data_IF_743958780105
#
_entry.id   IF_743958780105
#
_cell.length_a   1.000
_cell.length_b   1.000
_cell.length_c   1.000
_cell.angle_alpha   90.00
_cell.angle_beta   90.00
_cell.angle_gamma   90.00
#
_symmetry.space_group_name_H-M   'P 1'
#
loop_
_entity.id
_entity.type
_entity.pdbx_description
1 polymer ?
#
# COMPACT_ATOMS: atom_id res chain seq x y z
N UNK A 1 24.34 -3.55 -6.65
CA UNK A 1 24.90 -4.48 -8.08
C UNK A 1 23.21 -4.58 -8.50
N UNK A 2 23.17 -3.72 -10.01
CA UNK A 2 22.18 -3.47 -10.72
C UNK A 2 22.27 -4.92 -11.64
N UNK A 3 21.17 -5.42 -11.43
CA UNK A 3 20.87 -6.19 -12.52
C UNK A 3 21.06 -6.22 -13.89
N UNK A 4 22.58 -5.94 -15.22
CA UNK A 4 22.55 -6.25 -15.97
C UNK A 4 22.16 -7.28 -17.18
N UNK A 5 20.97 -7.27 -17.65
CA UNK A 5 20.49 -7.89 -18.83
C UNK A 5 19.26 -8.47 -18.20
N UNK A 6 18.35 -8.00 -17.52
CA UNK A 6 17.37 -8.45 -17.41
C UNK A 6 16.29 -7.26 -17.47
N UNK A 7 15.10 -7.74 -19.13
CA UNK A 7 14.49 -6.84 -19.40
C UNK A 7 13.13 -7.25 -18.79
N UNK A 8 12.91 -6.06 -17.65
CA UNK A 8 11.69 -6.03 -17.18
C UNK A 8 10.55 -5.49 -18.12
N UNK A 9 10.06 -6.32 -19.16
CA UNK A 9 8.42 -6.15 -19.61
C UNK A 9 8.02 -7.39 -19.40
N UNK A 10 7.56 -6.87 -17.93
CA UNK A 10 6.30 -7.22 -17.43
C UNK A 10 4.77 -7.19 -17.90
N UNK A 11 3.89 -8.21 -18.33
CA UNK A 11 2.30 -7.47 -18.41
C UNK A 11 1.48 -6.48 -18.20
N UNK A 12 1.11 -6.03 -18.39
CA UNK A 12 0.66 -4.73 -17.54
C UNK A 12 -0.27 -5.65 -16.52
N UNK A 13 -0.85 -5.09 -15.28
CA UNK A 13 -1.81 -5.72 -14.88
C UNK A 13 -2.94 -5.16 -13.82
N UNK A 14 -4.00 -5.46 -14.17
CA UNK A 14 -4.61 -4.58 -13.62
C UNK A 14 -5.07 -5.01 -11.76
N UNK A 15 -4.56 -4.27 -11.10
CA UNK A 15 -5.08 -4.59 -9.68
C UNK A 15 -6.53 -5.45 -9.12
N UNK A 16 -6.59 -6.23 -8.54
CA UNK A 16 -7.63 -6.94 -7.54
C UNK A 16 -8.52 -5.74 -6.66
N UNK A 17 -7.71 -4.90 -6.44
CA UNK A 17 -8.00 -3.81 -4.80
C UNK A 17 -7.90 -4.65 -3.70
N UNK A 18 -7.57 -4.00 -2.46
CA UNK A 18 -7.07 -4.66 -1.13
C UNK A 18 -8.69 -5.00 -0.61
N UNK A 19 -10.05 -4.00 -0.66
CA UNK A 19 -10.36 -4.49 -0.55
C UNK A 19 -11.41 -5.87 -0.25
N UNK A 20 -10.62 -6.67 -1.45
CA UNK A 20 -11.30 -8.05 -2.26
C UNK A 20 -9.89 -9.44 -1.00
N UNK A 21 -9.33 -8.58 -0.40
CA UNK A 21 -8.05 -8.85 0.06
C UNK A 21 -8.42 -9.59 1.41
N UNK A 22 -8.92 -8.20 1.98
CA UNK A 22 -8.98 -7.98 3.42
C UNK A 22 -10.78 -7.40 3.67
N UNK A 23 -11.85 -8.99 3.77
CA UNK A 23 -12.51 -8.78 3.54
C UNK A 23 -13.09 -8.76 5.37
N UNK A 24 -13.92 -7.41 5.30
CA UNK A 24 -14.22 -7.29 6.73
C UNK A 24 -12.95 -6.19 7.81
N UNK A 25 -12.30 -5.81 6.78
CA UNK A 25 -11.45 -4.00 7.43
C UNK A 25 -12.35 -3.11 7.25
N UNK A 26 -12.18 -1.97 8.42
CA UNK A 26 -12.61 -1.20 8.05
C UNK A 26 -12.43 -0.34 7.24
N UNK A 27 -13.39 0.55 6.93
CA UNK A 27 -12.56 1.61 5.59
C UNK A 27 -11.25 2.41 5.64
N UNK A 28 -11.23 2.80 6.92
CA UNK A 28 -9.51 3.55 7.65
C UNK A 28 -8.63 2.55 6.96
N UNK A 29 -8.77 1.27 7.57
CA UNK A 29 -8.18 0.29 7.58
C UNK A 29 -7.54 -0.10 6.44
N UNK A 30 -8.53 0.14 5.30
CA UNK A 30 -8.39 -0.29 3.89
C UNK A 30 -7.25 0.91 2.88
N UNK A 31 -7.73 2.12 3.63
CA UNK A 31 -7.11 3.74 3.38
C UNK A 31 -5.98 3.55 3.61
N UNK A 32 -5.55 2.96 4.77
CA UNK A 32 -4.20 3.06 5.74
C UNK A 32 -3.60 1.58 4.79
N UNK A 33 -4.10 0.65 4.00
CA UNK A 33 -3.32 -0.28 3.27
C UNK A 33 -3.28 0.15 1.94
N UNK A 34 -3.93 1.26 1.27
CA UNK A 34 -3.78 1.21 -0.20
C UNK A 34 -2.52 1.88 -0.45
N UNK A 35 -2.44 3.52 1.28
CA UNK A 35 -1.34 4.42 1.16
C UNK A 35 -0.06 3.43 1.23
N UNK A 36 0.09 2.42 2.24
CA UNK A 36 1.28 1.89 2.53
C UNK A 36 1.87 0.78 1.78
N UNK A 37 0.60 0.61 0.47
CA UNK A 37 1.35 -0.21 -0.76
C UNK A 37 1.22 0.44 -1.75
N UNK A 38 1.38 1.59 -1.83
CA UNK A 38 1.58 2.50 -3.18
C UNK A 38 2.94 1.72 -3.71
N UNK A 39 2.71 1.97 -5.25
CA UNK A 39 3.92 1.47 -6.31
C UNK A 39 5.09 2.34 -5.89
N UNK A 40 5.05 3.74 -6.21
CA UNK A 40 5.46 5.05 -5.91
C UNK A 40 6.29 5.40 -4.74
N UNK A 41 7.76 4.86 -4.43
CA UNK A 41 7.89 4.87 -2.83
C UNK A 41 8.09 6.98 -2.30
N UNK A 42 7.92 7.55 -3.37
CA UNK A 42 7.46 9.22 -2.89
C UNK A 42 5.94 9.28 -2.68
N UNK A 43 5.09 7.99 -3.14
CA UNK A 43 3.63 8.08 -2.32
C UNK A 43 3.58 7.84 -1.13
N UNK A 44 4.79 6.95 -0.55
CA UNK A 44 4.18 5.71 0.79
C UNK A 44 4.79 6.72 1.79
N UNK A 45 3.73 7.06 2.84
CA UNK A 45 4.21 7.75 3.84
C UNK A 45 5.13 6.77 4.79
N UNK A 46 5.79 7.88 5.80
CA UNK A 46 6.80 7.18 6.62
C UNK A 46 6.24 6.75 7.32
N UNK A 47 6.31 5.86 8.43
CA UNK A 47 5.97 5.24 9.72
C UNK A 47 5.22 6.22 10.61
N UNK A 48 6.19 7.36 10.86
CA UNK A 48 5.08 8.53 11.55
C UNK A 48 4.09 8.96 10.69
N UNK A 49 3.77 9.59 9.92
CA UNK A 49 2.70 9.38 9.43
C UNK A 49 1.58 8.90 9.37
N UNK A 50 2.01 6.89 9.38
CA UNK A 50 1.27 6.22 9.04
C UNK A 50 0.39 6.09 10.23
N UNK A 51 1.03 6.13 11.08
CA UNK A 51 0.78 6.15 12.80
C UNK A 51 -0.67 7.23 13.57
N UNK A 52 -0.60 8.35 12.29
CA UNK A 52 -1.55 9.20 13.07
C UNK A 52 -2.68 9.18 11.60
N UNK A 53 -3.03 8.13 10.86
CA UNK A 53 -3.80 7.77 10.52
C UNK A 53 -5.21 7.27 11.46
N UNK A 54 -6.63 7.51 10.65
CA UNK A 54 -7.92 7.49 11.76
C UNK A 54 -8.11 6.15 12.12
N UNK A 55 -7.57 5.19 11.77
CA UNK A 55 -7.62 3.90 11.91
C UNK A 55 -6.68 3.62 13.35
N UNK A 56 -6.13 4.53 13.76
CA UNK A 56 -5.08 4.40 15.15
C UNK A 56 -5.86 5.15 16.61
N UNK A 57 -6.88 6.21 15.87
CA UNK A 57 -7.46 6.78 17.02
C UNK A 57 -8.00 6.33 18.22
N UNK A 58 -9.09 5.09 17.87
CA UNK A 58 -9.36 4.59 19.10
C UNK A 58 -8.45 3.75 20.11
N UNK A 59 -7.06 3.33 19.23
CA UNK A 59 -5.58 2.71 20.17
C UNK A 59 -4.98 3.49 20.68
N UNK A 60 -5.41 4.67 20.35
CA UNK A 60 -4.55 5.94 21.10
C UNK A 60 -4.41 6.42 22.86
#
# INVERSE_FOLDING_TARGET
KRLTGVDFNFQPYQGIGIAILAPGASSEALELLVSLCSYDEDERPSARQALKNAYFLDLR
#
